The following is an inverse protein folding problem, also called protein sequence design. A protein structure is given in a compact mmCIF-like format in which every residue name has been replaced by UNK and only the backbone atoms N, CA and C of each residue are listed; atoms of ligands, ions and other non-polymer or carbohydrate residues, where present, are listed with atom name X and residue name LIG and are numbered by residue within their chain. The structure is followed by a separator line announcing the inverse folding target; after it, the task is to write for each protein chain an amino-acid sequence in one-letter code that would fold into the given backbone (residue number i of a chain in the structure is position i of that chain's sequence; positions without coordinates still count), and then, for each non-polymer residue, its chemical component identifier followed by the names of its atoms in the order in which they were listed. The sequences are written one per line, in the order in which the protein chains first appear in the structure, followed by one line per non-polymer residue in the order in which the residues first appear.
data_IF_162886640032
#
_entry.id   IF_162886640032
#
_cell.length_a   1.000
_cell.length_b   1.000
_cell.length_c   1.000
_cell.angle_alpha   90.00
_cell.angle_beta   90.00
_cell.angle_gamma   90.00
#
_symmetry.space_group_name_H-M   'P 1'
#
loop_
_entity.id
_entity.type
_entity.pdbx_description
1 polymer ?
#
# COMPACT_ATOMS: atom_id res chain seq x y z
N UNK A 1 2.63 2.46 18.85
CA UNK A 1 3.59 2.73 17.37
C UNK A 1 4.85 1.91 17.63
N UNK A 2 4.95 1.28 18.23
CA UNK A 2 6.61 0.37 17.96
C UNK A 2 7.17 -0.03 17.01
N UNK A 3 5.33 -1.00 16.46
CA UNK A 3 5.87 -2.08 15.92
C UNK A 3 6.10 -2.02 14.58
N UNK A 4 6.08 -0.82 14.13
CA UNK A 4 5.69 -0.21 12.64
C UNK A 4 7.39 -0.06 12.23
N UNK A 5 8.14 0.30 12.75
CA UNK A 5 9.63 0.13 12.27
C UNK A 5 9.96 -1.30 11.45
N UNK A 6 9.37 -2.21 12.27
CA UNK A 6 9.76 -4.02 12.53
C UNK A 6 8.89 -4.49 11.04
N UNK A 7 7.97 -3.58 10.69
CA UNK A 7 7.18 -4.01 9.59
C UNK A 7 7.60 -3.34 7.95
N UNK A 8 8.56 -2.10 8.71
CA UNK A 8 9.20 -1.56 7.26
C UNK A 8 10.44 -1.80 6.98
N UNK A 9 10.87 -3.00 7.78
CA UNK A 9 12.29 -3.79 7.35
C UNK A 9 11.51 -5.36 7.85
N UNK A 10 10.87 -5.96 6.98
CA UNK A 10 10.10 -7.47 7.31
C UNK A 10 11.38 -8.74 7.17
N UNK A 11 12.50 -8.34 6.96
CA UNK A 11 13.55 -9.48 6.03
C UNK A 11 14.84 -8.88 7.50
N UNK A 12 15.62 -10.07 7.59
CA UNK A 12 16.95 -9.47 8.10
C UNK A 12 18.17 -9.63 7.31
N UNK A 13 18.40 -8.46 7.37
CA UNK A 13 19.23 -7.19 6.64
C UNK A 13 20.43 -7.82 6.31
N UNK A 14 21.07 -8.74 7.66
CA UNK A 14 22.58 -9.69 7.22
C UNK A 14 22.47 -11.03 6.45
N UNK A 15 21.14 -11.30 6.60
CA UNK A 15 21.01 -13.23 5.64
C UNK A 15 20.75 -12.45 4.20
N UNK A 16 19.61 -11.61 3.31
CA UNK A 16 19.53 -11.06 2.46
C UNK A 16 20.10 -10.04 1.83
N UNK A 17 20.79 -10.00 1.54
CA UNK A 17 21.52 -8.33 0.94
C UNK A 17 19.93 -7.51 0.05
N UNK A 18 20.03 -6.33 0.30
CA UNK A 18 19.25 -5.22 -0.06
C UNK A 18 18.61 -4.77 -1.46
N UNK A 19 17.82 -5.31 -2.18
CA UNK A 19 17.39 -4.77 -3.38
C UNK A 19 18.22 -3.71 -3.53
N UNK A 20 18.89 -3.22 -4.77
CA UNK A 20 19.38 -1.93 -5.38
C UNK A 20 18.19 -0.85 -5.93
N UNK A 21 17.23 -1.63 -6.15
CA UNK A 21 16.35 -0.84 -6.47
C UNK A 21 15.11 -0.65 -5.04
N UNK A 22 14.60 0.88 -5.67
CA UNK A 22 13.17 1.16 -4.79
C UNK A 22 12.27 0.15 -4.52
N UNK A 23 11.65 0.11 -3.73
CA UNK A 23 10.50 -1.11 -3.62
C UNK A 23 9.09 -0.73 -2.85
N UNK A 24 8.41 -0.79 -3.34
CA UNK A 24 7.06 -1.03 -2.85
C UNK A 24 6.49 -1.92 -2.53
N UNK A 25 6.28 -1.95 -1.38
CA UNK A 25 4.84 -2.86 -0.56
C UNK A 25 3.67 -2.51 0.47
N UNK A 26 2.83 -3.59 0.47
CA UNK A 26 2.13 -2.78 1.86
C UNK A 26 2.32 -4.03 2.84
N UNK A 27 2.19 -3.72 4.14
CA UNK A 27 1.91 -5.00 5.25
C UNK A 27 0.50 -4.58 5.79
N UNK A 28 -0.21 -5.34 6.71
CA UNK A 28 -1.78 -5.11 7.50
C UNK A 28 -1.07 -5.22 8.75
N UNK A 29 -1.43 -4.12 9.80
CA UNK A 29 -1.73 -4.35 11.29
C UNK A 29 -3.35 -4.59 11.71
N UNK A 30 -3.75 -5.44 12.06
CA UNK A 30 -5.21 -6.18 12.12
C UNK A 30 -4.84 -5.66 13.79
N UNK A 31 -6.15 -4.39 14.28
CA UNK A 31 -6.59 -4.98 15.70
C UNK A 31 -7.70 -6.09 16.08
N UNK A 32 -7.53 -5.48 17.82
CA UNK A 32 -8.59 -6.73 18.29
C UNK A 32 -10.06 -6.72 17.90
N UNK A 33 -10.63 -5.98 16.98
CA UNK A 33 -12.03 -6.07 16.41
C UNK A 33 -11.92 -6.27 14.89
N UNK A 34 -10.86 -6.89 14.10
CA UNK A 34 -10.97 -7.39 13.31
C UNK A 34 -10.41 -6.32 12.19
N UNK A 35 -10.57 -4.81 12.83
CA UNK A 35 -9.93 -4.20 11.35
C UNK A 35 -8.68 -3.73 11.10
N UNK A 36 -8.51 -3.72 10.04
CA UNK A 36 -7.45 -3.68 8.91
C UNK A 36 -6.70 -1.96 8.70
N UNK A 37 -5.75 -1.87 9.03
CA UNK A 37 -4.49 -0.37 8.18
C UNK A 37 -3.39 -1.20 7.83
N UNK A 38 -3.44 -0.46 6.55
CA UNK A 38 -1.93 -0.52 5.71
C UNK A 38 -0.84 0.31 5.98
N UNK A 39 -0.19 -0.72 6.10
CA UNK A 39 1.28 0.30 5.98
C UNK A 39 1.91 0.45 4.33
N UNK A 40 1.25 1.01 3.65
CA UNK A 40 2.28 1.39 2.60
C UNK A 40 3.56 2.30 2.84
N UNK A 41 4.27 0.90 2.28
CA UNK A 41 5.79 1.27 2.10
C UNK A 41 6.40 1.96 1.04
N UNK A 42 7.87 2.84 0.64
CA UNK A 42 8.26 2.82 0.12
C UNK A 42 10.17 2.77 0.80
N UNK A 43 10.27 1.46 0.45
CA UNK A 43 11.55 1.31 0.66
C UNK A 43 12.80 1.82 -0.31
N UNK A 44 14.14 2.95 0.24
CA UNK A 44 15.07 3.21 -0.47
C UNK A 44 15.66 1.53 -0.79
N UNK A 45 16.67 2.11 -2.03
CA UNK A 45 17.84 1.31 -2.65
C UNK A 45 18.83 0.95 -1.12
N UNK A 46 19.11 -0.54 -1.21
CA UNK A 46 19.75 -0.82 -0.47
C UNK A 46 19.47 -1.03 1.21
N UNK A 47 18.28 -1.00 1.09
CA UNK A 47 17.21 -0.95 2.75
C UNK A 47 17.81 -0.29 3.63
N UNK A 48 18.07 1.29 3.01
CA UNK A 48 18.99 2.16 4.48
C UNK A 48 17.59 3.59 5.22
N UNK A 49 16.15 3.20 4.23
CA UNK A 49 15.67 3.89 4.90
C UNK A 49 14.26 3.43 4.26
N UNK A 50 12.96 3.57 5.19
CA UNK A 50 11.82 3.57 4.41
C UNK A 50 10.67 4.67 5.06
N UNK A 51 10.01 4.67 3.56
CA UNK A 51 8.73 5.94 4.19
C UNK A 51 7.92 4.71 4.14
N UNK A 52 7.07 5.23 5.01
CA UNK A 52 5.40 4.74 5.26
C UNK A 52 4.10 5.79 6.05
N UNK A 53 3.24 5.44 5.10
CA UNK A 53 2.31 6.03 5.64
C UNK A 53 1.19 4.68 6.11
N UNK A 54 0.67 4.85 7.19
CA UNK A 54 -0.39 3.95 7.67
C UNK A 54 -1.71 4.70 7.44
N UNK A 55 -3.00 3.94 6.31
CA UNK A 55 -4.31 4.63 6.74
C UNK A 55 -5.31 2.96 6.77
N UNK A 56 -6.26 3.68 7.00
CA UNK A 56 -7.61 2.58 6.57
C UNK A 56 -7.60 2.45 5.77
N UNK A 57 -7.63 3.11 4.03
CA UNK A 57 -7.82 3.35 3.35
C UNK A 57 -7.03 2.74 1.75
N UNK A 58 -7.67 1.06 1.70
CA UNK A 58 -6.61 0.72 0.63
C UNK A 58 -6.34 0.96 -0.70
N UNK A 59 -5.52 2.51 -0.90
CA UNK A 59 -5.66 3.42 -2.03
C UNK A 59 -4.42 3.14 -2.04
N UNK A 60 -3.93 1.90 -3.07
CA UNK A 60 -2.37 1.33 -3.05
C UNK A 60 -1.38 2.67 -4.11
N UNK A 61 -2.24 2.64 -4.84
CA UNK A 61 -1.81 3.34 -6.25
C UNK A 61 -1.61 4.79 -5.64
N UNK A 62 -2.73 5.66 -5.27
CA UNK A 62 -2.76 7.08 -4.43
C UNK A 62 -1.44 7.30 -3.33
N UNK A 63 -1.17 6.12 -2.16
CA UNK A 63 -0.36 6.00 -1.35
C UNK A 63 0.98 5.77 -1.42
N UNK A 64 1.45 5.21 -3.15
CA UNK A 64 2.36 4.87 -3.66
C UNK A 64 2.98 5.74 -4.49
N UNK A 65 2.05 6.47 -5.21
CA UNK A 65 2.24 7.79 -5.78
C UNK A 65 2.54 8.67 -4.92
N UNK A 66 2.20 9.48 -3.98
CA UNK A 66 2.62 10.04 -2.60
C UNK A 66 3.78 9.79 -2.01
N UNK A 67 4.01 8.65 -1.81
CA UNK A 67 5.32 8.28 -1.03
C UNK A 67 6.59 8.26 -1.85
N UNK A 68 6.34 8.37 -3.19
CA UNK A 68 7.11 8.91 -4.37
C UNK A 68 7.33 10.83 -4.45
N UNK A 69 6.32 11.24 -3.96
CA UNK A 69 6.33 12.75 -3.99
C UNK A 69 7.26 13.02 -3.25
N UNK A 70 6.85 12.57 -1.67
CA UNK A 70 7.18 12.63 -0.74
C UNK A 70 8.93 12.36 -0.47
N UNK A 71 9.30 11.30 -0.97
CA UNK A 71 10.71 10.83 -1.18
C UNK A 71 11.39 11.51 -2.15
N UNK A 72 11.03 12.16 -3.34
CA UNK A 72 12.04 12.75 -3.95
C UNK A 72 12.01 14.10 -3.53
N UNK A 73 11.07 15.03 -3.22
CA UNK A 73 11.27 16.11 -1.98
C UNK A 73 12.30 16.24 -1.08
N UNK A 74 11.82 15.13 -0.12
CA UNK A 74 12.92 14.56 0.50
C UNK A 74 14.41 14.50 0.30
N UNK A 75 14.48 13.95 -0.70
CA UNK A 75 16.14 13.61 -1.74
C UNK A 75 16.42 15.33 -2.16
N UNK A 76 15.50 16.29 -2.34
CA UNK A 76 16.04 17.61 -2.82
C UNK A 76 16.50 18.38 -2.00
N UNK A 77 16.19 17.63 -0.27
CA UNK A 77 16.48 19.13 1.19
C UNK A 77 15.07 19.70 0.90
N UNK A 78 14.11 19.67 0.50
CA UNK A 78 12.70 20.46 0.74
C UNK A 78 12.21 19.53 1.43
N UNK A 79 12.22 19.64 2.81
CA UNK A 79 11.07 18.99 3.63
C UNK A 79 10.12 19.83 4.20
N UNK A 80 10.09 21.23 3.79
CA UNK A 80 8.88 22.19 4.63
C UNK A 80 7.83 21.53 3.28
N UNK A 81 7.55 21.50 2.07
CA UNK A 81 7.28 21.41 1.08
C UNK A 81 6.62 19.82 1.17
N UNK A 82 7.54 19.08 1.69
CA UNK A 82 7.18 17.79 1.93
C UNK A 82 6.07 17.51 3.04
N UNK A 83 6.46 18.36 4.57
CA UNK A 83 5.07 18.42 5.72
C UNK A 83 4.31 19.19 5.11
N UNK A 84 4.20 20.02 4.23
CA UNK A 84 3.21 21.20 3.49
C UNK A 84 2.13 20.24 2.97
N UNK A 85 2.69 19.30 1.98
CA UNK A 85 1.99 18.34 1.22
C UNK A 85 1.15 17.15 2.24
N UNK A 86 2.07 16.85 3.27
CA UNK A 86 1.37 15.65 3.90
C UNK A 86 -0.02 16.56 5.16
N UNK A 87 0.34 17.86 5.74
CA UNK A 87 -0.75 18.30 6.80
C UNK A 87 -1.85 18.66 5.71
N UNK A 88 -1.60 19.52 4.50
CA UNK A 88 -2.67 19.56 3.54
C UNK A 88 -3.75 18.36 3.53
N UNK A 89 -2.85 17.01 2.86
CA UNK A 89 -3.78 15.90 2.63
C UNK A 89 -4.15 15.41 4.31
N UNK A 90 -3.94 15.49 5.46
CA UNK A 90 -4.11 15.15 6.52
C UNK A 90 -5.62 15.89 6.81
N UNK A 91 -5.85 17.02 6.71
CA UNK A 91 -6.63 18.31 6.44
C UNK A 91 -8.29 17.93 5.49
N UNK A 92 -7.72 17.52 4.67
CA UNK A 92 -8.78 17.29 3.85
C UNK A 92 -9.93 16.23 4.09
N UNK A 93 -11.05 16.87 3.78
CA UNK A 93 -12.04 15.48 4.15
C UNK A 93 -12.22 14.32 3.49
N UNK A 94 -12.96 13.17 3.60
CA UNK A 94 -12.45 12.10 3.13
C UNK A 94 -13.65 11.95 1.82
N UNK A 95 -13.09 11.55 0.72
CA UNK A 95 -14.49 11.98 -0.34
C UNK A 95 -14.73 10.64 -0.37
N UNK A 96 -16.22 11.04 0.13
CA UNK A 96 -17.24 10.00 0.22
C UNK A 96 -18.80 10.00 1.18
N UNK A 97 -18.51 11.57 2.34
CA UNK A 97 -19.47 11.79 3.55
C UNK A 97 -19.94 12.68 2.27
N UNK A 98 -20.25 13.33 1.18
CA UNK A 98 -20.79 14.26 0.62
C UNK A 98 -21.51 13.35 -0.66
N UNK A 99 -22.86 13.32 -0.38
CA UNK A 99 -23.86 12.38 -1.61
C UNK A 99 -23.91 13.82 -2.75
N UNK A 100 -23.12 13.45 -3.53
CA UNK A 100 -22.91 14.24 -4.77
C UNK A 100 -21.45 13.98 -5.46
N UNK A 101 -21.67 13.87 -6.92
CA UNK A 101 -20.15 14.51 -7.57
C UNK A 101 -20.31 15.61 -8.07
N UNK A 102 -18.83 16.03 -6.96
CA UNK A 102 -18.81 17.44 -7.20
C UNK A 102 -17.03 17.28 -7.55
N UNK A 103 -16.56 17.27 -8.13
CA UNK A 103 -15.82 18.49 -8.74
C UNK A 103 -14.62 19.06 -8.01
N UNK A 104 -13.44 19.25 -8.30
CA UNK A 104 -12.59 19.76 -7.16
C UNK A 104 -12.00 20.49 -8.64
N UNK A 105 -13.01 21.89 -8.73
CA UNK A 105 -11.92 22.92 -9.02
C UNK A 105 -12.83 23.38 -10.16
N UNK A 106 -13.32 24.63 -9.93
CA UNK A 106 -13.39 25.61 -10.42
C UNK A 106 -12.46 26.59 -10.48
N UNK A 107 -12.02 27.47 -11.50
CA UNK A 107 -10.86 28.65 -11.24
C UNK A 107 -11.42 29.83 -11.00
N UNK A 108 -12.13 30.49 -10.26
CA UNK A 108 -12.50 31.94 -9.74
C UNK A 108 -11.83 32.21 -8.20
N UNK A 109 -11.10 33.00 -8.38
CA UNK A 109 -9.74 33.79 -7.33
C UNK A 109 -8.86 33.12 -6.84
N UNK A 110 -7.64 32.97 -7.44
CA UNK A 110 -6.38 32.69 -6.95
C UNK A 110 -5.95 34.28 -7.41
N UNK A 111 -5.25 35.16 -6.23
CA UNK A 111 -4.39 35.94 -6.09
C UNK A 111 -3.17 35.59 -6.74
N UNK A 112 -2.20 36.25 -7.82
CA UNK A 112 -1.40 35.84 -8.91
C UNK A 112 0.45 36.08 -8.03
N UNK A 113 0.86 35.11 -7.02
CA UNK A 113 1.55 35.34 -6.33
C UNK A 113 1.92 34.40 -4.96
N UNK A 114 1.61 32.78 -5.76
CA UNK A 114 1.72 31.34 -5.29
C UNK A 114 2.55 30.76 -6.19
N UNK A 115 3.53 30.36 -5.79
CA UNK A 115 4.47 29.38 -7.14
C UNK A 115 3.40 28.04 -6.79
N UNK A 116 2.90 27.93 -8.57
CA UNK A 116 2.29 26.94 -8.63
C UNK A 116 2.83 25.90 -8.70
N UNK A 117 3.78 24.78 -7.80
CA UNK A 117 3.97 23.65 -7.42
C UNK A 117 2.10 23.30 -7.48
N UNK A 118 1.85 22.39 -8.47
CA UNK A 118 0.63 21.62 -9.20
C UNK A 118 0.65 20.29 -8.18
N UNK A 119 -0.01 20.71 -7.01
CA UNK A 119 -0.41 19.61 -5.75
C UNK A 119 -0.82 18.58 -6.71
N UNK A 120 -0.24 17.66 -7.08
CA UNK A 120 -0.77 16.45 -7.74
C UNK A 120 -2.42 16.19 -7.21
N UNK A 121 -3.47 16.42 -8.14
CA UNK A 121 -4.26 15.64 -7.50
C UNK A 121 -4.79 14.27 -7.60
N UNK A 122 -4.95 14.08 -6.41
CA UNK A 122 -4.95 12.65 -5.91
C UNK A 122 -6.50 12.38 -5.85
N UNK A 123 -7.17 11.33 -6.86
CA UNK A 123 -8.64 10.99 -7.32
C UNK A 123 -9.15 9.68 -5.75
N UNK A 124 -10.07 9.67 -5.04
CA UNK A 124 -9.86 8.41 -4.65
C UNK A 124 -10.51 7.84 -5.18
N UNK A 125 -10.56 6.28 -5.08
CA UNK A 125 -10.52 5.23 -6.00
C UNK A 125 -11.91 4.99 -5.68
N UNK A 126 -12.71 4.68 -6.53
CA UNK A 126 -14.19 4.27 -6.47
C UNK A 126 -13.88 2.92 -5.93
N UNK A 127 -14.75 2.78 -5.01
CA UNK A 127 -14.68 1.77 -3.66
C UNK A 127 -15.84 0.05 -4.85
N UNK A 128 -16.61 0.66 -5.00
CA UNK A 128 -17.93 -0.01 -5.91
C UNK A 128 -16.89 -1.22 -7.45
N UNK A 129 -16.03 -0.38 -8.34
CA UNK A 129 -15.14 -0.66 -8.87
C UNK A 129 -14.57 -1.91 -9.13
N UNK A 130 -14.70 -3.06 -10.02
CA UNK A 130 -13.78 -4.09 -9.86
C UNK A 130 -12.08 -3.80 -10.00
N UNK A 131 -11.16 -4.24 -9.43
CA UNK A 131 -9.60 -4.06 -10.07
C UNK A 131 -9.58 -4.50 -11.27
N UNK A 132 -9.11 -3.69 -12.49
CA UNK A 132 -8.64 -4.07 -13.84
C UNK A 132 -7.23 -3.78 -13.91
N UNK A 133 -6.40 -4.95 -14.84
CA UNK A 133 -5.42 -5.21 -15.34
C UNK A 133 -5.26 -3.63 -16.42
N UNK A 134 -4.07 -3.20 -16.55
CA UNK A 134 -2.45 -3.15 -16.06
C UNK A 134 -2.76 -1.97 -14.39
N UNK A 135 -4.11 -1.22 -14.49
CA UNK A 135 -4.04 -0.37 -13.55
C UNK A 135 -4.20 -0.54 -11.85
N UNK A 136 -4.82 -1.69 -11.56
CA UNK A 136 -3.99 -2.25 -10.14
C UNK A 136 -3.04 -2.90 -9.85
N UNK A 137 -1.73 -2.68 -9.47
CA UNK A 137 -0.99 -2.80 -9.35
C UNK A 137 -0.91 -4.32 -8.44
N UNK A 138 -1.75 -4.66 -7.57
CA UNK A 138 -1.22 -5.79 -6.65
C UNK A 138 -2.41 -6.96 -7.97
N UNK A 139 -2.81 -7.20 -8.47
CA UNK A 139 -3.42 -8.00 -9.45
C UNK A 139 -3.04 -8.36 -10.46
N UNK A 140 -1.98 -7.20 -11.08
CA UNK A 140 -1.07 -6.92 -12.26
C UNK A 140 -0.08 -7.81 -12.08
N UNK A 141 0.60 -7.69 -10.86
CA UNK A 141 1.45 -8.22 -10.26
C UNK A 141 1.69 -10.07 -9.57
N UNK A 142 0.08 -10.16 -9.48
CA UNK A 142 -0.45 -11.49 -9.20
C UNK A 142 -0.45 -12.43 -10.36
N UNK A 143 -1.02 -12.03 -11.34
CA UNK A 143 -0.71 -12.86 -13.09
C UNK A 143 0.41 -12.51 -13.57
N UNK A 144 1.46 -11.34 -13.16
CA UNK A 144 2.37 -11.92 -14.01
C UNK A 144 3.52 -12.91 -12.81
N UNK A 145 3.16 -12.88 -11.41
CA UNK A 145 4.16 -13.38 -10.83
C UNK A 145 3.67 -15.03 -10.49
N UNK A 146 2.31 -15.01 -10.72
CA UNK A 146 1.96 -16.46 -10.15
C UNK A 146 0.82 -17.41 -11.35
N UNK A 147 1.72 -18.47 -11.69
CA UNK A 147 0.82 -19.61 -12.79
C UNK A 147 -0.86 -19.53 -12.81
N UNK A 148 -1.15 -19.86 -13.77
CA UNK A 148 -2.86 -19.73 -13.59
C UNK A 148 -3.27 -21.21 -12.76
N UNK A 149 -2.32 -21.73 -12.84
CA UNK A 149 -2.88 -23.28 -11.90
C UNK A 149 -2.83 -22.77 -10.80
N UNK A 150 -1.51 -22.13 -9.89
CA UNK A 150 -1.32 -21.72 -8.74
C UNK A 150 -2.73 -20.33 -7.89
N UNK A 151 -2.86 -19.60 -8.97
CA UNK A 151 -3.76 -18.78 -8.53
C UNK A 151 -5.28 -19.58 -8.37
N UNK A 152 -5.38 -20.73 -9.42
CA UNK A 152 -6.97 -21.60 -8.79
C UNK A 152 -6.93 -22.31 -8.07
N UNK A 153 -5.32 -23.15 -7.61
CA UNK A 153 -5.13 -23.34 -6.19
C UNK A 153 -5.53 -22.86 -4.76
N UNK A 154 -4.59 -21.38 -5.15
CA UNK A 154 -4.75 -20.49 -4.30
C UNK A 154 -5.99 -20.04 -3.71
N UNK A 155 -6.73 -19.87 -4.56
CA UNK A 155 -8.26 -19.48 -4.26
C UNK A 155 -9.14 -20.53 -4.06
N UNK A 156 -9.04 -21.67 -4.46
CA UNK A 156 -9.61 -22.86 -3.59
C UNK A 156 -9.10 -22.85 -2.26
N UNK A 157 -7.63 -22.67 -2.01
CA UNK A 157 -7.57 -22.27 -0.27
C UNK A 157 -7.98 -21.64 0.05
N UNK A 158 -8.16 -20.44 0.18
CA UNK A 158 -8.86 -19.41 0.41
C UNK A 158 -10.30 -19.53 0.76
N UNK A 159 -11.26 -20.36 -0.30
CA UNK A 159 -12.74 -20.21 -0.34
C UNK A 159 -12.64 -21.26 0.85
N UNK A 160 -11.68 -22.35 0.85
CA UNK A 160 -11.45 -23.62 2.05
C UNK A 160 -10.96 -22.95 3.84
N UNK A 161 -10.74 -21.75 3.41
CA UNK A 161 -10.32 -21.40 4.69
C UNK A 161 -8.85 -21.96 5.42
N UNK A 162 -8.31 -22.22 4.28
CA UNK A 162 -6.94 -23.29 4.64
C UNK A 162 -5.75 -21.84 4.87
N UNK A 163 -4.72 -22.67 6.15
CA UNK A 163 -3.78 -21.84 6.31
C UNK A 163 -3.00 -21.87 5.37
N UNK A 164 -2.93 -20.59 4.41
CA UNK A 164 -2.06 -20.11 3.35
C UNK A 164 -0.70 -19.50 3.92
N UNK A 165 0.52 -20.09 3.34
CA UNK A 165 1.61 -19.47 3.15
C UNK A 165 2.13 -18.92 1.49
N UNK A 166 2.55 -17.98 1.84
CA UNK A 166 3.13 -17.44 0.47
C UNK A 166 4.54 -16.81 0.67
N UNK A 167 5.37 -17.27 -0.19
CA UNK A 167 7.00 -16.77 -0.42
C UNK A 167 7.71 -16.18 -1.71
N UNK A 168 8.38 -14.97 -1.12
CA UNK A 168 9.15 -14.06 -2.98
C UNK A 168 9.79 -14.10 -2.22
N UNK A 169 10.84 -13.42 -3.13
CA UNK A 169 12.19 -12.83 -2.67
C UNK A 169 12.03 -11.53 -2.88
N UNK A 170 11.11 -11.22 -3.15
CA UNK A 170 10.88 -9.45 -3.89
C UNK A 170 9.53 -9.20 -2.61
N UNK A 171 9.97 -8.19 -2.00
CA UNK A 171 8.22 -8.00 -1.08
C UNK A 171 7.35 -7.50 -1.87
N UNK A 172 7.47 -6.31 -2.54
CA UNK A 172 6.71 -6.13 -3.37
C UNK A 172 5.34 -7.08 -4.55
N UNK A 173 6.25 -7.86 -4.82
CA UNK A 173 5.62 -9.35 -5.55
C UNK A 173 5.00 -10.23 -4.15
N UNK A 174 5.23 -10.28 -3.17
CA UNK A 174 4.57 -10.97 -2.09
C UNK A 174 3.61 -10.35 -1.69
N UNK A 175 3.62 -8.96 -1.27
CA UNK A 175 2.60 -8.24 -0.87
C UNK A 175 1.33 -8.36 -1.81
N UNK A 176 2.15 -8.09 -2.89
CA UNK A 176 0.76 -7.56 -3.61
C UNK A 176 -0.05 -8.91 -4.45
N UNK A 177 0.77 -9.96 -4.29
CA UNK A 177 0.05 -11.54 -4.54
C UNK A 177 -0.85 -11.24 -3.14
N UNK A 178 -0.71 -11.03 -2.02
CA UNK A 178 -1.12 -11.58 -0.72
C UNK A 178 -2.56 -10.42 -0.97
N UNK A 179 -2.27 -9.40 -1.55
CA UNK A 179 -3.26 -8.51 -1.45
C UNK A 179 -4.89 -8.85 -2.51
N UNK A 180 -3.98 -9.13 -3.81
CA UNK A 180 -4.71 -9.73 -5.19
C UNK A 180 -5.21 -10.78 -4.76
N UNK A 181 -5.21 -11.95 -3.88
CA UNK A 181 -5.55 -12.79 -3.53
C UNK A 181 -6.40 -12.49 -2.63
N UNK A 182 -6.81 -11.53 -1.82
CA UNK A 182 -7.85 -11.57 -0.68
C UNK A 182 -8.93 -10.35 -1.77
N UNK A 183 -8.34 -9.91 -2.63
CA UNK A 183 -9.47 -9.59 -3.41
C UNK A 183 -10.14 -10.02 -4.26
N UNK A 184 -9.75 -11.12 -4.81
CA UNK A 184 -10.48 -12.46 -5.57
C UNK A 184 -11.28 -12.60 -4.77
N UNK A 185 -11.39 -12.86 -3.58
CA UNK A 185 -13.10 -13.15 -2.88
C UNK A 185 -14.06 -12.15 -2.75
N UNK A 186 -14.31 -10.83 -3.35
CA UNK A 186 -14.98 -10.56 -3.22
C UNK A 186 -16.43 -11.49 -4.28
N UNK A 187 -17.58 -10.95 -3.65
CA UNK A 187 -17.58 -9.83 -2.23
C UNK A 187 -17.04 -10.12 -1.13
N UNK A 188 -16.95 -11.80 -0.97
CA UNK A 188 -16.69 -12.08 0.34
C UNK A 188 -15.12 -11.40 0.76
N UNK A 189 -14.46 -11.35 1.63
CA UNK A 189 -13.49 -10.93 2.89
C UNK A 189 -12.86 -11.91 3.56
N UNK A 190 -11.41 -11.79 3.38
CA UNK A 190 -10.98 -12.64 4.43
C UNK A 190 -11.40 -12.18 5.52
N UNK A 191 -11.95 -13.25 6.78
CA UNK A 191 -12.26 -12.92 7.79
C UNK A 191 -10.95 -13.25 9.35
N UNK A 192 -10.13 -13.93 8.64
CA UNK A 192 -9.13 -14.56 9.69
C UNK A 192 -7.89 -13.75 9.56
N UNK A 193 -6.41 -14.17 10.43
CA UNK A 193 -5.50 -13.44 10.24
C UNK A 193 -4.82 -13.47 8.99
N UNK A 194 -4.37 -11.64 8.87
CA UNK A 194 -3.50 -11.68 7.61
C UNK A 194 -2.08 -11.09 7.65
N UNK A 195 -1.23 -11.32 7.76
CA UNK A 195 0.31 -10.85 7.72
C UNK A 195 0.56 -10.99 6.19
N UNK A 196 0.50 -9.79 5.53
CA UNK A 196 1.28 -9.80 4.17
C UNK A 196 2.47 -9.37 4.18
N UNK A 197 3.00 -9.24 5.18
CA UNK A 197 4.61 -8.96 5.90
C UNK A 197 4.39 -9.79 6.55
N UNK A 198 5.70 -10.81 7.16
CA UNK A 198 5.69 -11.49 8.25
C UNK A 198 7.40 -11.31 8.98
N UNK A 199 7.55 -10.34 9.98
CA UNK A 199 8.85 -10.42 10.22
C UNK A 199 9.14 -11.62 11.06
N UNK A 200 10.74 -11.33 11.05
CA UNK A 200 11.22 -13.01 11.48
C UNK A 200 10.92 -13.01 12.93
N UNK A 201 10.82 -12.05 13.83
CA UNK A 201 10.28 -12.04 15.04
C UNK A 201 8.79 -12.18 15.42
N UNK A 202 8.13 -12.80 14.10
CA UNK A 202 6.75 -13.73 14.65
C UNK A 202 6.59 -14.47 13.09
N UNK A 203 7.63 -15.39 13.09
CA UNK A 203 7.54 -16.76 12.46
C UNK A 203 6.73 -18.18 13.14
N UNK A 204 6.60 -17.44 14.37
CA UNK A 204 6.33 -18.26 15.58
C UNK A 204 4.62 -18.78 14.95
N UNK A 205 4.27 -17.81 14.69
CA UNK A 205 2.88 -17.97 14.37
C UNK A 205 2.53 -18.75 12.99
N UNK A 206 3.43 -18.78 12.13
CA UNK A 206 3.28 -19.97 11.07
C UNK A 206 2.90 -21.67 11.11
N UNK A 207 3.00 -21.90 12.73
CA UNK A 207 3.22 -23.59 13.22
C UNK A 207 1.74 -23.72 14.03
#
# INVERSE_FOLDING_TARGET
MQMVPKFCFPFDVEREPPSPAVQHFTFALTDLTGTRRFGFCRLRAGAHSCLCILSHLPWFEVFYKLLNTVGDLLAQDQVSEAEDLLLNLRQQPLPGTSVGPELVSSPQHRSPRQSAHQLSCFVAPDSGRLPSIPENRNLTELVVAVTDENIVGLFAALLAERRVLLTSSKLSTLTSCVHASCALLYPMRWEHVLIPTLPPHLLDYCW
#
